data_IF_463671646414
#
_entry.id   IF_463671646414
#
_cell.length_a   1.000
_cell.length_b   1.000
_cell.length_c   1.000
_cell.angle_alpha   90.00
_cell.angle_beta   90.00
_cell.angle_gamma   90.00
#
_symmetry.space_group_name_H-M   'P 1'
#
loop_
_entity.id
_entity.type
_entity.pdbx_description
1 polymer ?
#
# COMPACT_ATOMS: atom_id res chain seq x y z
N UNK A 1 -3.65 26.43 -24.56
CA UNK A 1 -4.80 25.73 -23.30
C UNK A 1 -5.26 24.74 -23.70
N UNK A 2 -4.65 23.36 -23.41
CA UNK A 2 -4.74 22.08 -23.16
C UNK A 2 -5.73 21.02 -24.01
N UNK A 3 -5.19 20.44 -25.07
CA UNK A 3 -5.46 19.41 -25.52
C UNK A 3 -5.98 18.09 -24.65
N UNK A 4 -6.76 18.27 -23.90
CA UNK A 4 -7.15 17.11 -22.52
C UNK A 4 -8.93 16.72 -22.86
N UNK A 5 -9.53 16.93 -24.08
CA UNK A 5 -11.03 16.52 -24.36
C UNK A 5 -11.01 15.14 -24.87
N UNK A 6 -10.56 13.79 -24.32
CA UNK A 6 -10.78 12.77 -24.83
C UNK A 6 -10.45 11.93 -23.87
N UNK A 7 -11.11 12.19 -21.72
CA UNK A 7 -10.31 11.10 -21.34
C UNK A 7 -12.41 11.09 -20.58
N UNK A 8 -12.73 9.92 -20.43
CA UNK A 8 -14.24 9.96 -19.58
C UNK A 8 -14.20 9.89 -18.10
N UNK A 9 -14.00 11.05 -17.42
CA UNK A 9 -13.35 10.95 -16.06
C UNK A 9 -14.48 10.04 -15.30
N UNK A 10 -15.64 10.11 -15.69
CA UNK A 10 -16.23 8.97 -14.64
C UNK A 10 -16.37 7.71 -14.91
N UNK A 11 -15.73 7.25 -16.11
CA UNK A 11 -15.39 5.80 -16.05
C UNK A 11 -14.24 5.50 -15.48
N UNK A 12 -12.98 6.65 -15.26
CA UNK A 12 -11.95 6.89 -14.09
C UNK A 12 -12.48 6.45 -12.93
N UNK A 13 -13.56 7.15 -12.70
CA UNK A 13 -14.04 7.63 -11.33
C UNK A 13 -14.56 6.13 -10.73
N UNK A 14 -15.34 5.38 -11.61
CA UNK A 14 -15.98 4.49 -11.42
C UNK A 14 -14.63 3.39 -11.29
N UNK A 15 -14.07 2.98 -11.87
CA UNK A 15 -13.18 1.49 -11.80
C UNK A 15 -11.84 2.27 -10.60
N UNK A 16 -11.94 3.77 -10.07
CA UNK A 16 -11.14 3.71 -9.02
C UNK A 16 -11.94 3.47 -7.82
N UNK A 17 -13.15 3.81 -7.58
CA UNK A 17 -13.61 3.33 -6.84
C UNK A 17 -14.64 1.84 -6.60
N UNK A 18 -14.50 1.02 -7.54
CA UNK A 18 -14.82 -0.50 -7.72
C UNK A 18 -13.58 -1.51 -7.41
N UNK A 19 -12.37 -0.58 -7.49
CA UNK A 19 -10.89 -0.93 -6.82
C UNK A 19 -10.74 -0.99 -5.63
N UNK A 20 -11.31 0.33 -4.83
CA UNK A 20 -11.16 0.87 -3.46
C UNK A 20 -11.94 0.03 -2.66
N UNK A 21 -13.30 -0.13 -3.11
CA UNK A 21 -14.53 -1.30 -3.07
C UNK A 21 -13.98 -3.08 -2.81
N UNK A 22 -13.27 -3.27 -3.80
CA UNK A 22 -12.46 -4.60 -3.65
C UNK A 22 -11.62 -4.68 -2.40
N UNK A 23 -10.50 -3.50 -2.20
CA UNK A 23 -9.71 -3.84 -1.29
C UNK A 23 -10.37 -3.68 0.21
N UNK A 24 -11.12 -3.22 0.62
CA UNK A 24 -12.04 -3.03 1.78
C UNK A 24 -12.63 -4.15 2.02
N UNK A 25 -13.26 -4.67 1.16
CA UNK A 25 -13.86 -6.36 1.20
C UNK A 25 -12.51 -7.06 1.41
N UNK A 26 -11.52 -6.91 0.91
CA UNK A 26 -10.55 -7.83 1.12
C UNK A 26 -9.70 -7.89 2.10
N UNK A 27 -9.64 -6.61 2.74
CA UNK A 27 -8.67 -6.20 3.89
C UNK A 27 -9.94 -6.74 5.26
N UNK A 28 -11.36 -6.24 5.54
CA UNK A 28 -11.96 -7.20 5.69
C UNK A 28 -12.28 -8.38 6.02
N UNK A 29 -12.31 -9.23 5.19
CA UNK A 29 -12.24 -10.62 5.36
C UNK A 29 -10.50 -10.96 5.95
N UNK A 30 -9.81 -10.33 4.89
CA UNK A 30 -8.36 -10.73 5.81
C UNK A 30 -7.93 -11.07 7.71
N UNK A 31 -8.29 -9.45 8.18
CA UNK A 31 -8.61 -9.23 9.19
C UNK A 31 -9.76 -9.17 9.66
N UNK A 32 -10.86 -10.41 9.16
CA UNK A 32 -11.66 -10.91 10.40
C UNK A 32 -11.30 -11.79 11.31
N UNK A 33 -10.71 -12.80 11.24
CA UNK A 33 -10.15 -13.64 12.24
C UNK A 33 -8.95 -13.23 12.85
N UNK A 34 -8.33 -12.01 12.88
CA UNK A 34 -7.03 -11.63 13.26
C UNK A 34 -7.34 -11.53 14.79
N UNK A 35 -6.25 -12.08 15.31
CA UNK A 35 -5.58 -11.82 17.34
C UNK A 35 -4.60 -10.81 16.79
N UNK A 36 -4.17 -9.86 15.96
CA UNK A 36 -3.37 -9.23 16.27
C UNK A 36 -3.56 -7.94 16.89
N UNK A 37 -2.39 -7.61 18.07
CA UNK A 37 -3.03 -6.28 18.74
C UNK A 37 -1.95 -5.23 18.62
N UNK A 38 -2.38 -4.33 18.62
CA UNK A 38 -1.72 -2.62 18.53
C UNK A 38 0.05 -2.93 18.65
N UNK A 39 0.51 -3.47 19.92
CA UNK A 39 1.94 -3.99 20.32
C UNK A 39 2.45 -4.34 19.14
N UNK A 40 1.76 -5.76 18.78
CA UNK A 40 2.17 -6.69 17.87
C UNK A 40 2.93 -5.71 16.08
N UNK A 41 1.48 -4.92 16.00
CA UNK A 41 1.61 -3.78 14.26
C UNK A 41 3.02 -3.03 14.79
N UNK A 42 3.23 -2.76 16.06
CA UNK A 42 4.15 -1.38 16.42
C UNK A 42 5.41 -2.12 16.20
N UNK A 43 5.44 -3.32 16.98
CA UNK A 43 6.75 -3.84 17.15
C UNK A 43 7.46 -4.73 15.37
N UNK A 44 5.84 -5.23 14.54
CA UNK A 44 6.80 -5.43 13.20
C UNK A 44 6.61 -4.70 12.47
N UNK A 45 6.12 -3.03 12.41
CA UNK A 45 6.65 -1.92 11.93
C UNK A 45 7.98 -1.79 11.51
N UNK A 46 8.12 -1.82 13.42
CA UNK A 46 9.70 -1.09 13.70
C UNK A 46 10.40 -2.31 13.16
N UNK A 47 10.51 -3.72 12.88
CA UNK A 47 11.40 -4.52 12.61
C UNK A 47 11.12 -4.45 10.84
N UNK A 48 10.12 -4.25 10.25
CA UNK A 48 9.95 -4.06 8.90
C UNK A 48 10.82 -2.81 8.49
N UNK A 49 10.67 -1.90 8.97
CA UNK A 49 11.64 -0.31 8.83
C UNK A 49 12.77 -0.51 9.21
N UNK A 50 13.72 -1.17 10.05
CA UNK A 50 14.98 -1.38 10.14
C UNK A 50 15.70 -2.31 8.86
N UNK A 51 14.56 -3.43 8.72
CA UNK A 51 14.98 -4.41 7.49
C UNK A 51 15.47 -3.53 6.32
N UNK A 52 14.38 -2.68 5.79
CA UNK A 52 14.47 -2.13 4.43
C UNK A 52 15.39 -0.88 4.62
N UNK A 53 15.75 -0.24 5.47
CA UNK A 53 16.53 0.63 5.97
C UNK A 53 17.90 -0.31 5.79
N UNK A 54 18.06 -1.11 6.34
CA UNK A 54 19.56 -2.35 6.07
C UNK A 54 19.45 -2.51 4.66
N UNK A 55 18.06 -2.99 4.32
CA UNK A 55 18.46 -3.11 2.47
C UNK A 55 18.96 -2.19 1.76
N UNK A 56 18.52 -0.88 1.96
CA UNK A 56 19.24 0.10 1.25
C UNK A 56 19.92 0.61 1.39
N UNK A 57 20.99 0.69 2.65
CA UNK A 57 22.28 1.22 2.78
C UNK A 57 23.28 -0.02 2.04
N UNK A 58 22.82 -1.71 2.30
CA UNK A 58 23.67 -2.19 1.74
C UNK A 58 23.97 -2.29 0.11
N UNK A 59 22.43 -1.79 -0.29
CA UNK A 59 22.76 -1.50 -1.96
C UNK A 59 23.10 -0.48 -2.31
N UNK A 60 23.18 0.82 -1.19
CA UNK A 60 23.90 1.87 -1.35
C UNK A 60 25.62 1.58 -1.40
N UNK A 61 25.88 0.71 -0.10
CA UNK A 61 27.30 0.34 -0.23
C UNK A 61 28.11 -0.54 -1.24
N UNK A 62 27.38 -1.60 -2.16
CA UNK A 62 27.59 -2.00 -2.91
C UNK A 62 28.05 -1.32 -4.02
N UNK A 63 27.43 -0.16 -4.48
CA UNK A 63 27.56 0.82 -5.37
C UNK A 63 28.48 1.74 -5.10
N UNK A 64 29.04 2.04 -4.11
CA UNK A 64 30.87 2.87 -4.41
C UNK A 64 31.61 2.08 -4.31
#
# INVERSE_FOLDING_TARGET
MDEQDIINWSAVARNAFEKQLSNLEFFKEFAKDSTMTEEDAIRLGRAVNKKVGEHYRKIHEKKR
#
